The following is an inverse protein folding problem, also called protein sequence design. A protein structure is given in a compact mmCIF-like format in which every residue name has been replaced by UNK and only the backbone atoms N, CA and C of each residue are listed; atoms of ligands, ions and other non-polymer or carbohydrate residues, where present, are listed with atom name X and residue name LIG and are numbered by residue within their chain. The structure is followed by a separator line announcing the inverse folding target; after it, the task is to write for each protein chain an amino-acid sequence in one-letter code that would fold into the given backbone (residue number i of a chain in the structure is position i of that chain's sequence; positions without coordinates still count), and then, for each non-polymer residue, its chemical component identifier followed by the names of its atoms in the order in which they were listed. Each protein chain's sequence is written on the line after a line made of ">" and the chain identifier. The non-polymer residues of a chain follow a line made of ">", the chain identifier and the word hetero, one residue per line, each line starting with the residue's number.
data_IF_944748292645
#
_entry.id   IF_944748292645
#
_cell.length_a   1.000
_cell.length_b   1.000
_cell.length_c   1.000
_cell.angle_alpha   90.00
_cell.angle_beta   90.00
_cell.angle_gamma   90.00
#
_symmetry.space_group_name_H-M   'P 1'
#
loop_
_entity.id
_entity.type
_entity.pdbx_description
1 polymer ?
#
# COMPACT_ATOMS: atom_id res chain seq x y z
N UNK A 1 4.85 23.70 6.38
CA UNK A 1 5.22 22.39 6.09
C UNK A 1 4.72 20.97 6.90
N UNK A 2 3.92 20.34 5.76
CA UNK A 2 3.35 19.74 6.56
C UNK A 2 3.62 17.69 6.38
N UNK A 3 4.26 17.10 7.55
CA UNK A 3 4.37 15.89 7.41
C UNK A 3 3.18 15.15 7.81
N UNK A 4 3.33 13.66 7.21
CA UNK A 4 2.04 12.86 7.53
C UNK A 4 2.81 11.82 8.52
N UNK A 5 2.47 11.47 9.40
CA UNK A 5 2.67 10.61 10.40
C UNK A 5 1.67 9.29 10.73
N UNK A 6 2.00 8.47 10.95
CA UNK A 6 1.61 6.84 11.03
C UNK A 6 1.86 6.46 12.77
N UNK A 7 0.37 6.55 13.70
CA UNK A 7 0.91 5.89 14.96
C UNK A 7 0.95 4.73 15.29
N UNK A 8 2.22 3.85 15.27
CA UNK A 8 2.83 2.87 15.64
C UNK A 8 2.48 2.39 17.18
N UNK A 9 2.31 2.98 18.18
CA UNK A 9 2.14 2.57 19.54
C UNK A 9 2.23 3.61 20.74
N UNK A 10 1.34 3.61 21.72
CA UNK A 10 0.88 4.39 22.68
C UNK A 10 1.87 4.31 23.78
N UNK A 11 2.52 4.97 24.00
CA UNK A 11 3.68 5.11 24.96
C UNK A 11 3.15 5.17 26.18
N UNK A 12 1.75 5.55 26.52
CA UNK A 12 1.11 6.04 27.92
C UNK A 12 1.59 7.87 28.09
N UNK A 13 1.01 8.23 29.19
CA UNK A 13 1.58 9.35 29.72
C UNK A 13 1.13 10.43 28.70
N UNK A 14 -0.20 9.96 27.82
CA UNK A 14 -1.04 10.71 26.40
C UNK A 14 0.54 11.13 25.61
N UNK A 15 1.24 10.17 25.01
CA UNK A 15 2.13 10.26 24.30
C UNK A 15 1.93 9.41 22.85
N UNK A 16 2.19 9.55 21.98
CA UNK A 16 2.51 8.24 21.38
C UNK A 16 3.70 8.36 20.04
N UNK A 17 3.82 7.21 20.20
CA UNK A 17 5.02 7.05 18.86
C UNK A 17 4.17 6.94 17.43
N UNK A 18 5.29 7.49 17.02
CA UNK A 18 4.65 7.94 15.47
C UNK A 18 5.97 7.68 14.18
N UNK A 19 5.57 7.22 13.16
CA UNK A 19 6.79 6.78 11.93
C UNK A 19 6.65 7.98 11.20
N UNK A 20 7.28 8.69 10.54
CA UNK A 20 7.04 9.50 9.47
C UNK A 20 6.69 9.10 8.37
N UNK A 21 6.37 9.54 7.28
CA UNK A 21 6.32 9.13 5.24
C UNK A 21 6.79 10.33 4.86
N UNK A 22 7.53 10.97 5.65
CA UNK A 22 8.84 11.77 4.72
C UNK A 22 9.52 12.38 5.98
N UNK A 23 10.56 13.10 4.89
CA UNK A 23 11.43 13.88 5.88
C UNK A 23 11.61 14.50 6.76
N UNK A 24 11.83 14.07 8.25
CA UNK A 24 11.56 15.17 9.67
C UNK A 24 12.40 16.18 9.86
N UNK A 25 12.90 16.83 8.39
CA UNK A 25 14.31 17.92 8.68
C UNK A 25 13.87 18.85 8.90
N UNK A 26 13.82 19.77 9.88
CA UNK A 26 12.96 21.09 10.60
C UNK A 26 12.07 21.20 11.35
N UNK A 27 11.71 20.26 11.65
CA UNK A 27 10.31 19.57 12.55
C UNK A 27 10.93 19.86 13.95
N UNK A 28 10.13 20.47 14.85
CA UNK A 28 10.73 21.25 16.66
C UNK A 28 9.87 20.52 17.19
N UNK A 29 10.02 20.45 18.46
CA UNK A 29 9.41 19.93 19.91
C UNK A 29 8.42 21.19 19.79
N UNK A 30 7.10 20.72 20.23
CA UNK A 30 5.73 22.20 20.56
C UNK A 30 4.80 22.39 19.08
N UNK A 31 5.55 21.55 18.20
CA UNK A 31 4.80 21.86 16.88
C UNK A 31 3.28 21.28 16.75
N UNK A 32 2.23 21.83 16.80
CA UNK A 32 1.18 21.76 16.30
C UNK A 32 0.98 20.33 15.57
N UNK A 33 -0.08 18.94 15.91
CA UNK A 33 -0.04 18.05 15.56
C UNK A 33 -1.83 17.60 15.36
N UNK A 34 -2.42 17.72 14.33
CA UNK A 34 -3.66 17.03 14.11
C UNK A 34 -4.08 15.65 13.70
N UNK A 35 -4.74 15.25 14.60
CA UNK A 35 -5.40 13.82 14.24
C UNK A 35 -6.23 13.62 13.21
N UNK A 36 -5.89 13.10 12.41
CA UNK A 36 -6.81 12.94 11.03
C UNK A 36 -7.75 12.11 11.58
N UNK A 37 -8.24 11.34 12.49
CA UNK A 37 -9.05 10.27 13.19
C UNK A 37 -9.26 9.05 12.47
N UNK A 38 -8.75 9.05 11.31
CA UNK A 38 -8.75 7.82 10.49
C UNK A 38 -7.26 7.21 10.26
N UNK A 39 -7.10 5.74 9.84
CA UNK A 39 -5.75 5.62 8.86
C UNK A 39 -5.35 6.17 7.57
N UNK A 40 -4.09 6.07 7.04
CA UNK A 40 -3.79 6.47 6.08
C UNK A 40 -4.41 6.12 5.04
N UNK A 41 -5.00 7.06 3.98
CA UNK A 41 -6.48 6.32 2.88
C UNK A 41 -5.86 7.11 1.81
N UNK A 42 -6.01 6.03 0.66
CA UNK A 42 -4.98 5.81 -0.74
C UNK A 42 -6.99 6.25 -1.36
N UNK A 43 -6.48 6.98 -3.00
CA UNK A 43 -7.62 6.61 -3.60
C UNK A 43 -7.46 5.36 -4.43
N UNK A 44 -8.87 4.57 -4.89
CA UNK A 44 -8.85 3.40 -5.52
C UNK A 44 -10.49 3.63 -6.69
N UNK A 45 -10.36 2.93 -7.46
CA UNK A 45 -11.54 2.87 -8.74
C UNK A 45 -10.45 2.83 -10.13
N UNK A 46 -11.16 3.09 -10.83
CA UNK A 46 -11.04 2.65 -12.40
C UNK A 46 -10.18 4.47 -12.25
N UNK A 47 -10.48 4.91 -12.17
CA UNK A 47 -9.53 6.59 -12.42
C UNK A 47 -8.21 6.40 -12.02
N UNK A 48 -7.68 5.44 -11.29
CA UNK A 48 -6.02 5.42 -10.38
C UNK A 48 -5.22 4.57 -11.34
N UNK A 49 -5.85 3.69 -12.43
CA UNK A 49 -4.72 2.96 -13.64
C UNK A 49 -4.49 3.75 -14.51
N UNK A 50 -2.89 3.56 -14.63
CA UNK A 50 -2.30 4.28 -15.85
C UNK A 50 -1.49 4.94 -14.94
N UNK A 51 -2.06 5.84 -13.42
CA UNK A 51 -1.09 6.31 -12.43
C UNK A 51 -0.10 6.31 -11.53
N UNK A 52 0.66 6.85 -11.09
CA UNK A 52 1.63 6.78 -10.58
C UNK A 52 1.02 7.80 -9.14
N UNK A 53 1.27 6.82 -8.17
CA UNK A 53 1.82 7.33 -6.49
C UNK A 53 2.27 7.50 -5.65
N UNK A 54 2.42 8.17 -4.29
CA UNK A 54 3.20 8.23 -3.40
C UNK A 54 2.33 7.45 -2.30
N UNK A 55 2.98 6.79 -1.39
CA UNK A 55 2.29 6.03 -0.09
C UNK A 55 1.14 6.78 0.84
N UNK A 56 1.58 8.01 0.32
CA UNK A 56 0.01 8.57 1.02
C UNK A 56 -0.99 8.88 -0.20
N UNK A 57 -0.79 8.18 -1.26
CA UNK A 57 -1.86 8.46 -2.24
C UNK A 57 -2.13 9.33 -3.49
N UNK A 58 -0.80 10.50 -3.20
CA UNK A 58 -0.75 11.78 -3.81
C UNK A 58 -0.46 11.16 -5.52
N UNK A 59 -0.68 11.63 -6.63
CA UNK A 59 -0.22 11.45 -7.70
C UNK A 59 0.99 12.17 -8.02
N UNK A 60 2.15 11.69 -8.18
CA UNK A 60 3.28 12.02 -8.98
C UNK A 60 3.88 12.09 -10.31
N UNK A 61 2.64 11.59 -11.22
CA UNK A 61 3.26 11.70 -12.61
C UNK A 61 3.04 12.68 -13.38
N UNK A 62 2.66 14.29 -12.77
CA UNK A 62 2.82 15.16 -13.25
C UNK A 62 1.22 15.19 -14.25
N UNK A 63 0.75 14.43 -14.30
CA UNK A 63 -1.05 14.13 -14.97
C UNK A 63 -1.88 14.68 -14.23
N UNK A 64 -2.22 15.58 -13.35
CA UNK A 64 -2.96 16.34 -12.84
C UNK A 64 -3.44 15.51 -11.16
N UNK A 65 -4.48 16.23 -10.95
CA UNK A 65 -5.38 15.30 -9.94
C UNK A 65 -5.96 14.29 -10.73
N UNK A 66 -6.22 13.34 -9.09
CA UNK A 66 -6.93 12.10 -10.03
C UNK A 66 -8.58 12.25 -9.42
N UNK A 67 -9.51 12.44 -10.88
CA UNK A 67 -11.12 11.92 -10.27
C UNK A 67 -11.10 10.80 -9.85
N UNK A 68 -11.58 11.13 -8.32
CA UNK A 68 -12.35 9.65 -7.60
C UNK A 68 -12.46 10.56 -5.98
N UNK A 69 -13.67 10.19 -5.75
CA UNK A 69 -13.87 10.15 -4.54
C UNK A 69 -13.87 9.12 -3.53
N UNK A 70 -13.73 7.98 -4.09
CA UNK A 70 -13.46 6.84 -3.06
C UNK A 70 -12.20 6.15 -2.79
N UNK A 71 -11.75 6.68 -1.44
CA UNK A 71 -10.80 6.24 -0.79
C UNK A 71 -10.88 4.87 0.20
N UNK A 72 -9.29 4.55 0.27
CA UNK A 72 -9.85 3.14 0.76
C UNK A 72 -8.79 3.20 2.06
N UNK A 73 -8.60 2.96 3.44
CA UNK A 73 -7.50 2.90 4.31
C UNK A 73 -6.39 1.52 3.77
N UNK A 74 -5.01 2.09 3.53
CA UNK A 74 -4.14 1.12 3.94
C UNK A 74 -4.03 0.01 5.10
N UNK A 75 -4.89 0.16 5.93
CA UNK A 75 -4.87 -0.77 6.98
C UNK A 75 -6.48 -1.81 6.74
N UNK A 76 -5.88 -2.71 6.58
CA UNK A 76 -7.76 -3.48 6.84
C UNK A 76 -7.26 -4.85 7.66
N UNK A 77 -8.28 -5.39 8.12
CA UNK A 77 -8.04 -6.82 8.53
C UNK A 77 -7.72 -8.29 7.51
N UNK A 78 -7.41 -9.23 7.62
CA UNK A 78 -7.59 -10.23 6.37
C UNK A 78 -8.82 -10.75 6.19
N UNK A 79 -9.14 -11.02 4.90
CA UNK A 79 -9.87 -12.01 4.74
C UNK A 79 -10.55 -13.38 5.79
N UNK A 80 -11.71 -13.10 6.09
CA UNK A 80 -12.09 -14.73 7.02
C UNK A 80 -11.80 -15.61 6.65
N UNK A 81 -11.60 -16.83 7.03
CA UNK A 81 -11.43 -18.25 6.66
C UNK A 81 -12.56 -18.89 5.96
N UNK A 82 -13.74 -18.33 5.93
CA UNK A 82 -14.63 -18.68 5.54
C UNK A 82 -15.27 -18.40 3.81
N UNK A 83 -14.04 -16.99 3.77
CA UNK A 83 -14.36 -16.53 2.59
C UNK A 83 -13.03 -16.86 1.71
N UNK A 84 -11.87 -17.79 2.11
CA UNK A 84 -11.00 -18.13 0.88
C UNK A 84 -11.83 -19.19 0.24
N UNK A 85 -11.44 -19.19 -1.25
CA UNK A 85 -11.59 -20.09 -2.00
C UNK A 85 -10.31 -21.06 -1.83
N UNK A 86 -10.59 -22.38 -1.65
CA UNK A 86 -9.99 -23.42 -1.77
C UNK A 86 -10.05 -24.16 -3.50
N UNK A 87 -10.12 -23.34 -4.19
CA UNK A 87 -10.34 -24.28 -5.44
C UNK A 87 -8.83 -23.93 -6.16
N UNK A 88 -8.75 -24.67 -6.77
CA UNK A 88 -6.97 -25.26 -7.47
C UNK A 88 -7.56 -24.77 -8.89
N UNK A 89 -6.97 -23.51 -9.56
CA UNK A 89 -7.15 -23.18 -10.81
C UNK A 89 -5.56 -22.47 -11.11
N UNK A 90 -5.38 -22.76 -12.51
CA UNK A 90 -3.96 -22.69 -12.95
C UNK A 90 -4.34 -21.33 -13.70
N UNK A 91 -3.22 -20.07 -13.52
CA UNK A 91 -3.26 -19.03 -14.59
C UNK A 91 -2.31 -19.31 -15.03
N UNK A 92 -2.77 -19.40 -16.93
CA UNK A 92 -1.84 -19.48 -17.60
C UNK A 92 -1.19 -18.48 -18.32
N UNK A 93 0.57 -18.23 -18.21
CA UNK A 93 0.98 -16.98 -18.00
C UNK A 93 1.30 -16.42 -19.88
N UNK A 94 1.13 -17.80 -20.71
CA UNK A 94 1.85 -17.80 -21.96
C UNK A 94 3.97 -18.35 -21.80
N UNK A 95 4.10 -18.32 -20.69
CA UNK A 95 5.39 -18.18 -20.39
C UNK A 95 6.17 -19.67 -20.25
N UNK A 96 6.26 -20.09 -21.15
CA UNK A 96 6.78 -21.80 -21.16
C UNK A 96 7.53 -22.40 -19.86
N UNK A 97 8.59 -21.50 -19.01
CA UNK A 97 9.28 -22.04 -18.20
C UNK A 97 8.49 -21.98 -16.82
N UNK A 98 7.56 -20.48 -16.95
CA UNK A 98 6.62 -20.98 -15.89
C UNK A 98 5.38 -21.44 -16.24
N UNK A 99 4.53 -21.68 -16.84
CA UNK A 99 3.87 -22.81 -17.52
C UNK A 99 3.91 -24.16 -17.07
N UNK A 100 5.29 -24.56 -17.50
CA UNK A 100 5.54 -26.23 -16.97
C UNK A 100 6.13 -26.32 -16.60
N UNK A 101 7.08 -25.44 -15.54
CA UNK A 101 7.87 -26.04 -14.35
C UNK A 101 7.59 -25.81 -13.43
N UNK A 102 6.09 -24.75 -12.86
CA UNK A 102 6.26 -23.80 -11.87
C UNK A 102 4.70 -22.79 -12.35
N UNK A 103 3.92 -23.61 -12.56
CA UNK A 103 2.49 -23.00 -12.76
C UNK A 103 1.98 -22.23 -12.17
N UNK A 104 1.80 -21.07 -12.36
CA UNK A 104 1.02 -20.40 -11.55
C UNK A 104 -0.22 -20.49 -10.84
N UNK A 105 -0.92 -20.16 -9.67
CA UNK A 105 -2.12 -20.44 -9.35
C UNK A 105 -3.17 -19.22 -9.20
N UNK A 106 -3.75 -19.06 -9.55
CA UNK A 106 -5.05 -18.25 -9.22
C UNK A 106 -5.43 -17.95 -8.39
N UNK A 107 -5.12 -16.12 -8.22
CA UNK A 107 -5.39 -16.06 -6.92
C UNK A 107 -4.28 -16.08 -5.49
N UNK A 108 -2.99 -16.57 -5.96
CA UNK A 108 -2.13 -17.12 -5.46
C UNK A 108 -1.08 -15.93 -4.80
N UNK A 109 -0.50 -16.28 -4.23
CA UNK A 109 1.47 -15.78 -3.83
C UNK A 109 2.39 -16.06 -4.76
N UNK A 110 2.97 -15.63 -5.61
CA UNK A 110 4.23 -16.10 -6.51
C UNK A 110 5.23 -15.06 -5.92
N UNK A 111 6.33 -15.78 -5.62
CA UNK A 111 8.08 -15.40 -5.16
C UNK A 111 8.55 -15.09 -6.53
N UNK A 112 8.72 -13.44 -6.89
CA UNK A 112 10.02 -13.52 -8.01
C UNK A 112 11.46 -14.05 -7.08
N UNK A 113 12.81 -14.61 -7.42
CA UNK A 113 13.99 -14.81 -6.70
C UNK A 113 14.38 -14.28 -7.40
N UNK A 114 15.66 -13.31 -7.71
CA UNK A 114 16.41 -12.87 -8.81
C UNK A 114 17.52 -11.84 -8.00
N UNK A 115 18.72 -11.71 -8.78
CA UNK A 115 19.94 -11.14 -8.11
C UNK A 115 19.99 -9.64 -9.25
N UNK A 116 20.90 -9.05 -8.96
CA UNK A 116 21.24 -7.64 -10.00
C UNK A 116 21.03 -8.03 -11.61
N UNK A 117 20.83 -7.38 -12.43
CA UNK A 117 20.49 -7.82 -13.71
C UNK A 117 20.50 -9.42 -14.44
N UNK A 118 19.14 -9.86 -14.09
CA UNK A 118 18.96 -11.44 -14.28
C UNK A 118 17.65 -10.95 -14.90
N UNK A 119 16.91 -10.08 -15.26
CA UNK A 119 15.90 -9.58 -16.14
C UNK A 119 14.91 -8.37 -15.26
#
# INVERSE_FOLDING_TARGET
>A
MNVTCEVQQLLGNNRVRAVAMSDTDGLMRGMEVIDTGAPISVPVGGSTLGRIFNVLGEPVDNLGPVDTNKKSPIHRSAPAFIQLDTKLSIFETGIKVVDLLAPYRCGGKIGLFGGAGVG
#
